data_IF_499225633346
#
_entry.id   IF_499225633346
#
_cell.length_a   1.000
_cell.length_b   1.000
_cell.length_c   1.000
_cell.angle_alpha   90.00
_cell.angle_beta   90.00
_cell.angle_gamma   90.00
#
_symmetry.space_group_name_H-M   'P 1'
#
loop_
_entity.id
_entity.type
_entity.pdbx_description
1 polymer ?
#
# COMPACT_ATOMS: atom_id res chain seq x y z
N UNK A 1 3.36 1.72 -12.45
CA UNK A 1 2.88 -0.31 -12.44
C UNK A 1 3.56 -0.56 -11.23
N UNK A 2 2.67 -1.16 -10.03
CA UNK A 2 3.50 -1.71 -8.94
C UNK A 2 3.90 -3.26 -9.15
N UNK A 3 5.14 -3.05 -8.54
CA UNK A 3 5.91 -4.36 -9.13
C UNK A 3 6.95 -4.36 -8.12
N UNK A 4 7.16 -5.58 -7.38
CA UNK A 4 8.40 -5.75 -6.50
C UNK A 4 7.79 -5.55 -4.81
N UNK A 5 8.64 -6.79 -4.30
CA UNK A 5 8.91 -6.86 -3.18
C UNK A 5 9.58 -5.75 -1.95
N UNK A 6 8.61 -5.02 -0.79
CA UNK A 6 9.00 -4.16 0.05
C UNK A 6 8.96 -5.15 1.23
N UNK A 7 9.99 -5.11 2.33
CA UNK A 7 9.68 -5.48 3.79
C UNK A 7 9.90 -4.48 4.67
N UNK A 8 8.90 -3.91 5.19
CA UNK A 8 8.91 -3.20 5.87
C UNK A 8 7.84 -3.43 7.47
N UNK A 9 8.11 -3.20 8.44
CA UNK A 9 7.78 -2.54 10.24
C UNK A 9 6.19 -2.18 10.15
N UNK A 10 5.38 -2.90 10.97
CA UNK A 10 3.88 -2.03 10.84
C UNK A 10 4.63 -1.83 12.27
N UNK A 11 4.49 -0.30 12.69
CA UNK A 11 3.79 0.74 13.96
C UNK A 11 3.19 -0.07 14.63
N UNK A 12 3.08 0.74 15.53
CA UNK A 12 2.10 0.33 16.75
C UNK A 12 1.01 0.80 16.51
N UNK A 13 0.72 1.97 15.81
CA UNK A 13 -0.60 2.29 15.24
C UNK A 13 -1.30 1.71 13.97
N UNK A 14 -0.10 0.51 13.61
CA UNK A 14 -0.84 0.13 12.47
C UNK A 14 -0.92 0.30 11.09
N UNK A 15 0.54 1.23 10.57
CA UNK A 15 0.85 1.84 10.06
C UNK A 15 1.80 1.12 9.25
N UNK A 16 2.24 1.19 7.59
CA UNK A 16 3.39 0.51 6.77
C UNK A 16 3.73 1.57 5.85
N UNK A 17 4.98 2.36 5.90
CA UNK A 17 5.15 3.00 5.17
C UNK A 17 5.09 2.54 3.57
N UNK A 18 4.73 3.48 2.67
CA UNK A 18 4.80 3.40 1.43
C UNK A 18 5.98 3.17 0.64
N UNK A 19 6.35 2.18 -0.25
CA UNK A 19 7.59 2.03 -0.92
C UNK A 19 8.01 3.64 -1.83
N UNK A 20 8.88 4.06 -1.66
CA UNK A 20 9.49 5.70 -2.31
C UNK A 20 9.27 5.40 -3.27
N UNK A 21 9.55 4.56 -4.28
CA UNK A 21 9.05 4.34 -5.59
C UNK A 21 7.21 4.71 -5.66
N UNK A 22 6.35 4.06 -5.27
CA UNK A 22 5.17 4.24 -5.30
C UNK A 22 4.54 5.61 -4.71
N UNK A 23 5.05 6.71 -3.78
CA UNK A 23 4.50 7.69 -3.36
C UNK A 23 3.99 8.66 -4.21
N UNK A 24 4.53 8.47 -5.20
CA UNK A 24 4.09 9.70 -6.42
C UNK A 24 2.58 9.00 -7.21
N UNK A 25 2.68 7.65 -7.78
CA UNK A 25 1.04 7.16 -7.77
C UNK A 25 0.58 7.25 -6.87
N UNK A 26 0.61 6.94 -5.54
CA UNK A 26 -0.39 6.51 -4.45
C UNK A 26 -0.84 8.28 -3.39
N UNK A 27 -0.29 9.42 -4.12
CA UNK A 27 -0.22 10.81 -3.58
C UNK A 27 -1.39 11.21 -3.14
N UNK A 28 -2.72 10.67 -4.27
CA UNK A 28 -4.25 11.36 -3.96
C UNK A 28 -5.09 10.68 -3.28
N UNK A 29 -4.25 9.70 -3.21
CA UNK A 29 -5.10 8.52 -2.29
C UNK A 29 -4.55 7.02 -2.63
N UNK A 30 -5.51 6.04 -1.49
CA UNK A 30 -5.33 4.94 -1.63
C UNK A 30 -6.80 4.11 -1.03
N UNK A 31 -7.55 3.25 -2.00
CA UNK A 31 -8.53 2.59 -1.95
C UNK A 31 -8.22 1.30 -1.28
N UNK A 32 -8.35 0.64 -0.05
CA UNK A 32 -8.07 -0.64 0.88
C UNK A 32 -8.94 -1.90 0.89
N UNK A 33 -8.78 -2.98 0.74
CA UNK A 33 -9.86 -3.81 0.24
C UNK A 33 -8.85 -4.76 0.72
N UNK A 34 -9.89 -6.10 1.99
CA UNK A 34 -9.43 -7.42 2.19
C UNK A 34 -9.01 -8.37 1.24
N UNK A 35 -7.78 -8.62 1.40
CA UNK A 35 -6.94 -10.00 0.60
C UNK A 35 -7.35 -11.44 0.82
N UNK A 36 -6.79 -12.42 0.18
CA UNK A 36 -7.08 -13.40 0.99
C UNK A 36 -5.32 -13.72 2.01
N UNK A 37 -5.72 -14.68 2.39
CA UNK A 37 -4.55 -14.94 3.60
C UNK A 37 -4.21 -14.13 4.32
N UNK A 38 -4.82 -13.14 4.67
CA UNK A 38 -5.26 -12.13 5.86
C UNK A 38 -3.82 -11.24 4.93
N UNK A 39 -4.22 -10.59 4.00
CA UNK A 39 -3.33 -9.44 3.02
C UNK A 39 -4.75 -8.52 3.30
N UNK A 40 -4.04 -7.30 2.88
CA UNK A 40 -4.46 -5.94 2.18
C UNK A 40 -4.19 -5.91 1.43
N UNK A 41 -5.55 -5.33 0.09
CA UNK A 41 -4.81 -4.74 -1.00
C UNK A 41 -5.20 -3.65 -1.48
N UNK A 42 -4.28 -2.45 -2.01
CA UNK A 42 -4.27 -1.11 -2.30
C UNK A 42 -4.55 -1.09 -3.42
N UNK A 43 -5.45 -0.62 -4.14
CA UNK A 43 -5.64 0.45 -5.35
C UNK A 43 -5.36 2.24 -5.05
N UNK A 44 -4.21 2.41 -6.39
CA UNK A 44 -4.61 3.63 -6.43
C UNK A 44 -6.12 4.28 -6.43
N UNK A 45 -6.44 5.44 -5.98
CA UNK A 45 -7.47 6.06 -6.18
C UNK A 45 -7.86 5.94 -7.89
N UNK A 46 -9.15 5.68 -8.30
CA UNK A 46 -9.37 5.84 -9.99
C UNK A 46 -9.36 7.05 -10.57
N UNK A 47 -9.26 7.90 -10.99
CA UNK A 47 -9.31 8.91 -12.08
C UNK A 47 -10.69 9.19 -11.85
#
# INVERSE_FOLDING_TARGET
MFFGEFLYKIDEKGRVPIPPKFRGELREGVVLTPGVEKCIIAYPLPE
#
